data_IF_695264156887
#
_entry.id   IF_695264156887
#
_cell.length_a   1.000
_cell.length_b   1.000
_cell.length_c   1.000
_cell.angle_alpha   90.00
_cell.angle_beta   90.00
_cell.angle_gamma   90.00
#
_symmetry.space_group_name_H-M   'P 1'
#
loop_
_entity.id
_entity.type
_entity.pdbx_description
1 polymer ?
#
# COMPACT_ATOMS: atom_id res chain seq x y z
N UNK A 1 -0.01 50.62 -39.63
CA UNK A 1 -0.09 49.86 -38.12
C UNK A 1 -0.75 48.32 -38.32
N UNK A 2 0.41 48.16 -38.51
CA UNK A 2 0.29 46.32 -38.33
C UNK A 2 1.37 45.26 -37.32
N UNK A 3 0.64 45.20 -36.05
CA UNK A 3 1.69 44.60 -35.03
C UNK A 3 2.33 43.37 -35.36
N UNK A 4 3.26 43.38 -35.04
CA UNK A 4 3.94 41.67 -34.70
C UNK A 4 4.54 41.55 -33.19
N UNK A 5 3.38 41.04 -32.63
CA UNK A 5 3.65 40.27 -31.47
C UNK A 5 3.01 38.80 -30.84
N UNK A 6 3.43 38.00 -31.90
CA UNK A 6 2.60 36.52 -31.81
C UNK A 6 3.67 35.39 -32.29
N UNK A 7 4.42 35.92 -32.84
CA UNK A 7 5.46 34.90 -33.21
C UNK A 7 6.37 34.62 -32.11
N UNK A 8 6.94 35.55 -31.10
CA UNK A 8 7.93 35.04 -30.27
C UNK A 8 7.67 34.49 -28.94
N UNK A 9 5.90 34.30 -28.74
CA UNK A 9 6.01 33.24 -27.76
C UNK A 9 5.87 31.88 -27.91
N UNK A 10 5.56 31.98 -29.31
CA UNK A 10 4.60 30.22 -29.96
C UNK A 10 6.69 29.23 -29.58
N UNK A 11 7.42 30.19 -30.26
CA UNK A 11 8.83 29.59 -30.38
C UNK A 11 9.21 29.00 -28.75
N UNK A 12 9.17 29.85 -27.80
CA UNK A 12 9.20 29.52 -26.34
C UNK A 12 8.27 28.21 -25.76
N UNK A 13 7.08 28.78 -26.24
CA UNK A 13 5.90 27.48 -25.62
C UNK A 13 5.92 25.80 -26.71
N UNK A 14 6.97 25.85 -27.06
CA UNK A 14 7.69 24.65 -28.25
C UNK A 14 8.74 24.26 -27.65
N UNK A 15 9.78 25.03 -27.42
CA UNK A 15 10.89 24.73 -26.87
C UNK A 15 10.43 24.06 -25.30
N UNK A 16 9.83 24.94 -24.39
CA UNK A 16 9.39 24.30 -23.03
C UNK A 16 8.72 23.11 -23.06
N UNK A 17 7.76 22.54 -23.96
CA UNK A 17 7.57 21.31 -24.32
C UNK A 17 8.57 20.35 -24.69
N UNK A 18 9.69 20.65 -25.72
CA UNK A 18 10.47 19.80 -26.02
C UNK A 18 11.39 19.47 -24.87
N UNK A 19 11.77 20.62 -23.70
CA UNK A 19 12.50 19.88 -22.18
C UNK A 19 11.76 19.43 -21.66
N UNK A 20 10.69 19.81 -21.40
CA UNK A 20 9.76 18.83 -20.24
C UNK A 20 9.37 17.21 -21.46
N UNK A 21 9.56 17.06 -22.34
CA UNK A 21 9.80 15.59 -22.97
C UNK A 21 10.90 15.24 -22.74
N UNK A 22 12.18 15.44 -23.36
CA UNK A 22 13.43 15.52 -22.54
C UNK A 22 13.58 15.19 -21.02
N UNK A 23 12.77 16.13 -20.49
CA UNK A 23 13.13 15.41 -18.72
C UNK A 23 12.32 13.93 -18.77
N UNK A 24 11.32 13.97 -19.34
CA UNK A 24 10.53 12.64 -19.01
C UNK A 24 11.35 11.54 -19.88
N UNK A 25 12.00 11.38 -20.75
CA UNK A 25 12.87 10.27 -21.03
C UNK A 25 14.04 10.22 -20.66
N UNK A 26 15.12 11.28 -19.63
CA UNK A 26 16.22 10.90 -18.49
C UNK A 26 15.63 10.22 -17.39
N UNK A 27 14.63 10.60 -17.28
CA UNK A 27 13.45 9.82 -15.81
C UNK A 27 13.76 8.49 -15.90
N UNK A 28 12.90 8.06 -17.45
CA UNK A 28 13.13 6.37 -17.93
C UNK A 28 14.23 5.84 -18.17
N UNK A 29 15.43 6.55 -18.84
CA UNK A 29 16.70 5.93 -18.54
C UNK A 29 17.52 5.50 -17.47
N UNK A 30 17.05 6.73 -16.63
CA UNK A 30 17.81 6.42 -15.17
C UNK A 30 16.27 5.20 -14.34
N UNK A 31 15.21 5.07 -14.73
CA UNK A 31 14.71 4.11 -13.93
C UNK A 31 15.17 2.52 -14.32
N UNK A 32 15.04 2.63 -16.06
CA UNK A 32 16.01 1.63 -16.73
C UNK A 32 17.17 0.83 -16.17
N UNK A 33 18.13 2.25 -15.94
CA UNK A 33 19.65 1.66 -15.62
C UNK A 33 18.79 1.24 -14.29
N UNK A 34 18.42 1.43 -13.13
CA UNK A 34 18.85 1.65 -11.54
C UNK A 34 17.89 -0.08 -11.19
N UNK A 35 16.95 -0.12 -12.05
CA UNK A 35 16.07 -1.19 -11.94
C UNK A 35 16.84 -2.52 -12.50
N UNK A 36 17.72 -2.70 -13.26
CA UNK A 36 18.77 -3.51 -13.87
C UNK A 36 19.72 -3.94 -13.16
N UNK A 37 20.49 -3.14 -11.96
CA UNK A 37 21.31 -3.26 -10.76
C UNK A 37 21.08 -5.02 -10.48
N UNK A 38 22.37 -5.28 -10.36
CA UNK A 38 22.73 -6.37 -9.27
C UNK A 38 22.71 -5.94 -7.67
N UNK A 39 22.67 -6.62 -6.91
CA UNK A 39 22.61 -6.22 -5.54
C UNK A 39 23.71 -5.63 -5.31
N UNK A 40 24.84 -5.68 -5.16
CA UNK A 40 26.25 -5.05 -5.12
C UNK A 40 25.86 -3.97 -5.57
N UNK A 41 25.88 -3.18 -7.14
CA UNK A 41 25.75 -2.07 -7.40
C UNK A 41 24.21 -1.43 -6.92
N UNK A 42 23.41 -2.01 -6.82
CA UNK A 42 21.92 -1.46 -5.67
C UNK A 42 22.49 -1.14 -4.82
N UNK A 43 23.23 -1.53 -3.83
CA UNK A 43 23.60 -1.07 -2.59
C UNK A 43 24.37 0.28 -3.01
N UNK A 44 25.55 0.59 -3.58
CA UNK A 44 26.73 1.42 -4.16
C UNK A 44 25.33 2.37 -4.43
N UNK A 45 24.50 2.65 -5.17
CA UNK A 45 23.63 3.15 -6.25
C UNK A 45 22.66 3.80 -4.61
N UNK A 46 22.21 3.05 -3.60
CA UNK A 46 21.58 3.30 -2.51
C UNK A 46 22.22 4.08 -1.39
N UNK A 47 23.45 4.12 -1.38
CA UNK A 47 24.08 4.46 -0.58
C UNK A 47 24.40 6.16 -0.79
N UNK A 48 25.03 6.01 -1.74
CA UNK A 48 25.07 7.13 -3.32
C UNK A 48 23.66 8.57 -2.72
N UNK A 49 22.56 7.69 -3.34
CA UNK A 49 21.06 8.05 -3.07
C UNK A 49 20.68 8.63 -2.19
N UNK A 50 20.94 8.12 -0.63
CA UNK A 50 20.59 8.00 0.31
C UNK A 50 21.36 9.73 0.71
N UNK A 51 22.71 9.76 0.66
CA UNK A 51 23.40 11.19 0.86
C UNK A 51 23.18 12.19 -0.13
N UNK A 52 22.37 12.15 -1.22
CA UNK A 52 21.64 13.18 -2.17
C UNK A 52 20.60 13.12 -1.92
N UNK A 53 19.71 12.23 -1.37
CA UNK A 53 18.33 12.72 -0.58
C UNK A 53 18.38 13.55 0.62
N UNK A 54 19.69 13.11 1.43
CA UNK A 54 19.83 14.00 2.51
C UNK A 54 20.21 15.25 2.54
N UNK A 55 20.71 15.23 2.03
CA UNK A 55 21.29 16.71 1.21
C UNK A 55 20.21 17.78 0.61
N UNK A 56 19.74 17.17 -0.22
CA UNK A 56 17.86 17.81 -0.81
C UNK A 56 16.98 17.91 0.22
N UNK A 57 16.56 17.23 1.18
CA UNK A 57 15.93 17.42 2.34
C UNK A 57 16.28 18.18 3.55
N UNK A 58 17.36 18.37 4.15
CA UNK A 58 17.99 19.14 4.83
C UNK A 58 18.30 20.38 4.76
N UNK A 59 18.64 21.11 2.71
CA UNK A 59 18.52 22.11 2.31
C UNK A 59 17.32 22.97 2.08
N UNK A 60 16.12 21.98 1.63
CA UNK A 60 15.04 22.76 1.10
C UNK A 60 13.62 22.24 1.64
N UNK A 61 13.39 21.34 2.77
CA UNK A 61 12.47 21.26 3.17
C UNK A 61 12.63 21.76 4.52
N UNK A 62 11.89 22.63 4.92
CA UNK A 62 11.49 24.09 5.85
C UNK A 62 11.91 23.11 7.32
N UNK A 63 11.08 21.77 7.33
CA UNK A 63 10.95 21.26 8.59
C UNK A 63 12.53 20.49 8.58
N UNK A 64 13.05 19.48 8.18
CA UNK A 64 14.40 19.13 8.23
C UNK A 64 15.38 20.06 8.34
N UNK A 65 15.76 21.31 7.58
CA UNK A 65 16.08 22.39 7.83
C UNK A 65 16.65 22.06 9.74
N UNK A 66 15.42 22.19 10.30
CA UNK A 66 15.43 22.85 12.12
C UNK A 66 15.21 22.07 12.44
N UNK A 67 14.55 20.20 11.95
CA UNK A 67 14.81 18.41 12.32
C UNK A 67 16.05 17.73 12.29
N UNK A 68 16.77 18.12 11.86
CA UNK A 68 18.08 17.39 11.89
C UNK A 68 19.52 18.20 12.17
N UNK A 69 20.17 17.74 13.34
CA UNK A 69 20.71 18.67 13.46
C UNK A 69 22.41 18.31 12.33
N UNK A 70 22.80 20.12 12.20
CA UNK A 70 23.61 20.47 10.60
C UNK A 70 24.76 19.87 10.58
N UNK A 71 25.80 19.29 11.66
CA UNK A 71 26.63 18.32 11.82
C UNK A 71 26.30 16.62 11.23
N UNK A 72 25.28 16.11 11.27
CA UNK A 72 24.62 14.63 11.39
C UNK A 72 24.33 15.24 9.53
N UNK A 73 23.89 15.91 9.51
CA UNK A 73 23.57 16.31 8.04
C UNK A 73 24.81 16.11 7.14
N UNK A 74 25.33 17.11 7.58
CA UNK A 74 26.87 17.08 6.89
C UNK A 74 27.14 16.31 6.69
N UNK A 75 27.52 15.22 7.45
CA UNK A 75 28.38 14.02 7.65
C UNK A 75 27.26 12.98 6.54
N UNK A 76 26.62 12.80 6.78
CA UNK A 76 25.64 12.21 6.07
C UNK A 76 25.11 12.48 4.49
N UNK A 77 25.15 13.45 4.40
CA UNK A 77 25.46 14.05 3.15
C UNK A 77 26.94 13.43 2.12
N UNK A 78 27.88 13.53 2.79
CA UNK A 78 29.16 13.22 2.73
C UNK A 78 29.81 11.57 2.58
N UNK A 79 28.58 10.91 2.90
CA UNK A 79 28.47 9.32 3.10
C UNK A 79 28.36 8.67 4.21
N UNK A 80 28.65 9.38 4.96
CA UNK A 80 29.12 8.48 6.48
C UNK A 80 27.69 7.58 6.89
N UNK A 81 27.44 6.72 6.57
CA UNK A 81 26.59 6.46 7.58
C UNK A 81 25.72 6.18 8.61
N UNK A 82 26.73 6.23 9.47
CA UNK A 82 26.37 6.19 11.19
C UNK A 82 26.35 7.25 11.79
N UNK A 83 26.73 8.21 10.85
CA UNK A 83 25.60 9.73 11.42
C UNK A 83 24.75 9.45 10.51
N UNK A 84 23.89 8.92 9.57
CA UNK A 84 22.63 8.47 9.36
C UNK A 84 21.99 7.86 10.62
N UNK A 85 22.94 7.09 10.88
CA UNK A 85 22.01 5.87 12.00
C UNK A 85 21.24 6.91 13.35
N UNK A 86 22.09 8.35 13.62
CA UNK A 86 22.22 9.10 14.73
C UNK A 86 20.66 10.16 14.36
N UNK A 87 20.43 10.02 12.89
CA UNK A 87 19.38 10.67 12.80
C UNK A 87 18.16 10.70 13.84
N UNK A 88 16.90 11.68 14.06
CA UNK A 88 15.85 11.57 14.84
C UNK A 88 14.79 10.92 13.93
N UNK A 89 13.76 10.33 13.97
CA UNK A 89 13.14 9.75 13.65
C UNK A 89 11.97 10.66 13.15
N UNK A 90 11.74 10.75 11.98
CA UNK A 90 9.96 11.23 11.38
C UNK A 90 9.18 10.40 11.59
N UNK A 91 8.09 11.19 12.54
CA UNK A 91 6.90 10.42 13.10
C UNK A 91 5.62 10.65 12.15
N UNK A 92 4.52 10.29 12.20
CA UNK A 92 2.98 10.79 12.12
C UNK A 92 2.44 12.12 12.52
N UNK A 93 3.15 12.03 13.79
CA UNK A 93 2.73 13.40 14.35
C UNK A 93 3.56 14.43 13.39
N UNK A 94 4.73 14.39 13.36
CA UNK A 94 5.25 15.50 12.30
C UNK A 94 4.70 15.68 10.89
N UNK A 95 4.43 14.56 10.00
CA UNK A 95 3.66 15.02 9.07
C UNK A 95 2.35 16.05 9.19
N UNK A 96 1.79 15.47 10.23
CA UNK A 96 0.56 15.90 10.95
C UNK A 96 0.51 17.47 10.93
N UNK A 97 1.65 17.86 11.74
CA UNK A 97 2.19 19.03 12.55
C UNK A 97 2.53 19.77 11.56
N UNK A 98 3.18 19.89 10.23
CA UNK A 98 3.50 20.32 9.03
C UNK A 98 2.46 20.71 8.35
N UNK A 99 1.52 19.91 8.31
CA UNK A 99 0.03 20.01 7.06
C UNK A 99 -0.01 21.92 6.55
N UNK A 100 -0.61 21.72 5.68
CA UNK A 100 -0.23 20.78 4.33
C UNK A 100 1.29 21.77 3.74
N UNK A 101 1.80 22.22 3.80
CA UNK A 101 3.35 22.81 2.99
C UNK A 101 4.53 22.89 3.92
N UNK A 102 4.60 22.42 5.66
CA UNK A 102 5.72 22.35 5.65
C UNK A 102 6.71 21.12 5.41
N UNK A 103 6.33 20.31 4.97
CA UNK A 103 7.01 19.22 4.81
C UNK A 103 7.65 19.23 3.02
N UNK A 104 7.21 20.63 2.52
CA UNK A 104 7.49 20.79 0.73
C UNK A 104 9.10 21.05 0.75
N UNK A 105 9.56 20.58 -0.31
CA UNK A 105 11.39 20.82 -0.32
C UNK A 105 11.50 21.06 -2.00
N UNK A 106 9.82 21.83 -2.64
CA UNK A 106 10.53 22.32 -3.98
C UNK A 106 9.41 23.69 -4.22
N UNK A 107 10.07 24.15 -4.91
CA UNK A 107 8.32 25.49 -5.03
C UNK A 107 7.24 24.68 -5.52
N UNK A 108 6.57 25.34 -5.09
CA UNK A 108 5.22 25.06 -5.51
C UNK A 108 4.30 24.83 -6.93
N UNK A 109 5.01 25.59 -7.54
CA UNK A 109 5.21 25.45 -8.93
C UNK A 109 5.45 24.05 -9.64
N UNK A 110 6.23 23.35 -8.85
CA UNK A 110 7.13 22.22 -9.64
C UNK A 110 6.40 21.04 -9.07
N UNK A 111 5.02 21.62 -7.95
CA UNK A 111 4.36 19.99 -7.84
C UNK A 111 2.97 19.71 -8.36
N UNK A 112 2.72 18.58 -8.95
CA UNK A 112 1.57 18.46 -9.96
C UNK A 112 0.73 17.36 -9.36
N UNK A 113 1.06 17.22 -8.39
CA UNK A 113 0.25 15.78 -7.68
C UNK A 113 -0.27 16.70 -5.85
N UNK A 114 -1.27 16.49 -5.26
CA UNK A 114 -1.64 16.54 -3.75
C UNK A 114 -2.29 15.42 -3.69
N UNK A 115 -2.09 14.75 -2.81
CA UNK A 115 -2.85 13.60 -2.30
C UNK A 115 -3.13 14.15 -0.66
N UNK A 116 -3.93 13.21 -0.09
CA UNK A 116 -3.92 12.89 1.37
C UNK A 116 -4.36 11.78 2.06
N UNK A 117 -3.86 11.33 3.12
CA UNK A 117 -4.07 10.32 3.72
C UNK A 117 -5.11 10.63 5.01
N UNK A 118 -5.97 9.97 4.39
CA UNK A 118 -7.08 10.18 5.37
C UNK A 118 -6.96 9.34 6.81
N UNK A 119 -6.97 11.10 7.73
CA UNK A 119 -6.55 10.56 9.09
C UNK A 119 -6.93 9.11 9.85
N UNK A 120 -5.90 7.92 9.68
CA UNK A 120 -6.33 6.37 10.63
C UNK A 120 -5.70 7.04 11.73
N UNK A 121 -6.53 7.12 12.68
CA UNK A 121 -6.00 7.62 14.34
C UNK A 121 -6.83 8.70 15.23
N UNK A 122 -6.32 9.88 14.83
CA UNK A 122 -6.59 10.96 15.02
C UNK A 122 -7.23 11.71 14.85
N UNK A 123 -7.64 11.61 13.76
CA UNK A 123 -7.92 12.82 12.79
C UNK A 123 -7.78 13.83 11.98
N UNK A 124 -6.07 13.58 12.17
CA UNK A 124 -5.22 14.57 11.50
C UNK A 124 -4.67 14.68 10.12
N UNK A 125 -5.73 14.76 9.02
CA UNK A 125 -4.81 14.38 7.31
C UNK A 125 -3.21 14.97 7.61
N UNK A 126 -2.57 13.84 6.46
CA UNK A 126 -1.53 14.37 5.88
C UNK A 126 -1.56 14.92 4.45
N UNK A 127 -0.55 15.87 3.88
CA UNK A 127 -0.72 15.83 2.93
C UNK A 127 0.90 15.23 2.44
N UNK A 128 0.62 14.55 1.18
CA UNK A 128 1.70 14.36 -0.08
C UNK A 128 1.88 15.26 -1.16
N UNK A 129 2.74 15.25 -1.47
CA UNK A 129 3.49 16.31 -2.68
C UNK A 129 4.33 15.23 -3.60
N UNK A 130 4.05 15.53 -5.14
CA UNK A 130 4.98 14.96 -5.66
C UNK A 130 5.46 15.55 -7.12
N UNK A 131 6.60 15.73 -7.81
CA UNK A 131 6.96 16.65 -8.69
C UNK A 131 6.45 15.66 -9.77
N UNK A 132 6.51 16.16 -11.28
CA UNK A 132 6.49 15.19 -12.32
C UNK A 132 7.81 14.05 -12.64
N UNK A 133 8.64 14.42 -11.77
CA UNK A 133 10.14 13.39 -12.06
C UNK A 133 9.74 12.13 -10.89
N UNK A 134 8.73 12.50 -9.33
CA UNK A 134 8.43 11.42 -8.41
C UNK A 134 7.56 10.74 -8.98
N UNK A 135 6.57 11.34 -9.57
CA UNK A 135 5.32 10.34 -10.10
C UNK A 135 6.23 9.88 -11.49
N UNK A 136 7.06 10.33 -11.99
CA UNK A 136 7.26 9.15 -13.34
C UNK A 136 7.83 7.63 -12.61
N UNK A 137 8.95 8.41 -12.12
CA UNK A 137 9.49 7.60 -11.29
C UNK A 137 9.23 6.06 -10.47
N UNK A 138 7.92 6.47 -9.64
CA UNK A 138 6.91 6.18 -9.61
C UNK A 138 6.45 5.31 -10.50
N UNK A 139 5.48 5.68 -11.80
CA UNK A 139 5.26 4.59 -12.50
C UNK A 139 6.04 3.76 -13.27
N UNK A 140 6.74 4.06 -14.05
CA UNK A 140 7.84 3.39 -14.65
C UNK A 140 8.81 2.18 -13.82
N UNK A 141 9.08 2.23 -12.61
CA UNK A 141 9.01 0.62 -11.46
C UNK A 141 8.07 0.60 -11.13
N UNK A 142 6.72 0.81 -10.75
CA UNK A 142 5.46 0.16 -10.81
C UNK A 142 5.47 -0.86 -11.97
N UNK A 143 5.72 0.01 -13.19
CA UNK A 143 5.19 -1.09 -14.22
C UNK A 143 5.92 -2.02 -15.10
N UNK A 144 7.09 -1.54 -14.34
CA UNK A 144 8.59 -2.83 -14.49
C UNK A 144 7.97 -4.01 -13.86
N UNK A 145 8.13 -3.51 -12.54
CA UNK A 145 7.38 -4.69 -11.59
C UNK A 145 6.01 -6.09 -11.80
N UNK A 146 5.33 -4.55 -12.04
CA UNK A 146 3.86 -5.39 -12.92
C UNK A 146 4.21 -6.44 -13.96
N UNK A 147 5.07 -6.16 -14.70
CA UNK A 147 5.29 -6.92 -15.73
C UNK A 147 5.68 -8.64 -16.03
N UNK A 148 5.95 -8.57 -14.54
CA UNK A 148 6.00 -9.85 -13.89
C UNK A 148 4.80 -10.86 -13.93
N UNK A 149 3.50 -10.20 -14.22
CA UNK A 149 2.37 -11.11 -14.01
C UNK A 149 1.51 -10.50 -15.49
N UNK A 150 1.80 -9.10 -15.64
CA UNK A 150 0.74 -8.88 -16.06
C UNK A 150 1.89 -8.57 -18.29
N UNK A 151 0.66 -8.43 -18.77
CA UNK A 151 1.30 -7.74 -20.33
C UNK A 151 0.16 -6.76 -20.94
N UNK A 152 0.02 -6.41 -21.95
CA UNK A 152 -0.51 -5.65 -22.95
C UNK A 152 -1.77 -6.22 -23.44
N UNK A 153 -2.00 -7.74 -23.21
CA UNK A 153 -3.06 -8.47 -23.56
C UNK A 153 -4.15 -8.23 -22.21
N UNK A 154 -3.42 -7.88 -21.32
CA UNK A 154 -4.39 -7.79 -19.98
C UNK A 154 -5.41 -6.68 -20.07
N UNK A 155 -6.76 -7.18 -19.67
CA UNK A 155 -7.52 -6.05 -19.19
C UNK A 155 -7.96 -5.87 -17.65
N UNK A 156 -7.28 -4.86 -17.08
CA UNK A 156 -7.47 -4.68 -15.44
C UNK A 156 -8.14 -3.82 -14.92
N UNK A 157 -9.34 -4.40 -13.76
CA UNK A 157 -10.09 -3.29 -13.99
C UNK A 157 -9.77 -2.51 -12.02
N UNK A 158 -9.51 -1.74 -12.09
CA UNK A 158 -9.32 -0.64 -10.61
C UNK A 158 -10.32 -0.50 -9.92
N UNK A 159 -10.15 -1.13 -8.60
CA UNK A 159 -11.52 -0.86 -7.35
C UNK A 159 -10.69 -0.36 -6.58
N UNK A 160 -9.90 0.38 -6.87
CA UNK A 160 -9.14 1.17 -5.41
C UNK A 160 -9.56 2.92 -5.39
N UNK A 161 -9.28 3.49 -4.12
CA UNK A 161 -9.88 5.26 -4.54
C UNK A 161 -9.07 5.88 -5.36
N UNK A 162 -9.88 6.96 -6.15
CA UNK A 162 -8.97 8.40 -6.85
C UNK A 162 -8.96 9.13 -6.48
N UNK A 163 -9.62 9.64 -5.38
CA UNK A 163 -10.16 10.49 -4.26
C UNK A 163 -9.45 11.20 -3.31
N UNK A 164 -8.48 12.09 -3.58
CA UNK A 164 -7.22 12.44 -2.44
C UNK A 164 -6.27 11.18 -2.39
N UNK A 165 -6.64 10.10 -2.62
CA UNK A 165 -5.63 9.06 -2.42
C UNK A 165 -4.93 8.78 -4.04
N UNK A 166 -3.71 8.73 -4.28
CA UNK A 166 -2.88 8.70 -5.34
C UNK A 166 -2.84 7.15 -6.11
N UNK A 167 -3.25 6.20 -5.24
CA UNK A 167 -3.07 4.82 -5.47
C UNK A 167 -3.65 4.56 -6.88
N UNK A 168 -5.18 4.49 -7.04
CA UNK A 168 -6.04 4.83 -8.35
C UNK A 168 -4.96 5.00 -9.44
N UNK A 169 -4.64 6.78 -9.50
CA UNK A 169 -4.07 7.42 -10.12
C UNK A 169 -2.77 6.83 -10.88
N UNK A 170 -2.23 6.26 -9.67
CA UNK A 170 -0.38 5.73 -9.72
C UNK A 170 -0.54 4.33 -10.58
N UNK A 171 -1.48 3.44 -10.40
CA UNK A 171 -1.65 1.98 -11.13
C UNK A 171 -2.31 2.15 -12.30
N UNK A 172 -2.95 3.11 -12.47
CA UNK A 172 -3.85 3.83 -14.00
C UNK A 172 -2.63 3.94 -14.85
N UNK A 173 -1.38 5.11 -14.71
CA UNK A 173 -0.32 5.44 -15.28
C UNK A 173 0.53 3.83 -15.57
N UNK A 174 1.15 3.69 -14.44
CA UNK A 174 1.64 2.48 -14.60
C UNK A 174 0.89 1.54 -15.28
N UNK A 175 -0.46 0.67 -15.57
CA UNK A 175 -0.90 0.12 -16.50
C UNK A 175 -0.80 0.37 -18.03
N UNK A 176 -0.98 1.77 -18.02
CA UNK A 176 -0.68 2.56 -19.20
C UNK A 176 0.59 2.49 -20.23
N UNK A 177 1.83 2.76 -19.41
CA UNK A 177 2.90 1.60 -19.58
C UNK A 177 3.05 0.62 -20.11
N UNK A 178 2.39 -0.11 -19.64
CA UNK A 178 2.35 -1.78 -19.93
C UNK A 178 1.75 -1.78 -21.22
N UNK A 179 1.13 -1.00 -21.68
CA UNK A 179 -0.14 -1.08 -22.56
C UNK A 179 -1.51 -2.01 -21.84
N UNK A 180 -1.93 -1.91 -21.03
CA UNK A 180 -3.36 -3.03 -20.20
C UNK A 180 -4.17 -2.24 -20.84
N UNK A 181 -5.05 -2.79 -20.88
CA UNK A 181 -6.65 -2.25 -21.08
C UNK A 181 -7.35 -1.60 -19.75
N UNK A 182 -7.84 -0.56 -19.06
CA UNK A 182 -8.13 -0.42 -17.90
C UNK A 182 -9.45 -0.10 -17.76
N UNK A 183 -9.96 -0.67 -17.11
CA UNK A 183 -11.36 -0.32 -16.08
C UNK A 183 -11.56 0.37 -14.90
N UNK A 184 -11.43 1.53 -15.12
CA UNK A 184 -11.54 2.48 -13.81
C UNK A 184 -12.76 2.30 -13.12
N UNK A 185 -13.05 1.82 -11.83
CA UNK A 185 -13.93 0.93 -10.99
C UNK A 185 -14.05 2.13 -10.42
N UNK A 186 -13.11 2.45 -9.09
CA UNK A 186 -13.15 3.42 -8.03
C UNK A 186 -13.53 2.55 -6.86
N UNK A 187 -13.29 2.77 -5.58
CA UNK A 187 -13.02 2.13 -4.44
C UNK A 187 -14.74 2.74 -3.41
N UNK A 188 -15.18 3.89 -4.12
CA UNK A 188 -15.49 4.46 -2.83
C UNK A 188 -16.78 5.67 -3.65
N UNK A 189 -16.99 5.16 -5.08
CA UNK A 189 -17.89 6.28 -5.60
C UNK A 189 -19.72 5.53 -5.45
N UNK A 190 -20.27 6.41 -5.22
CA UNK A 190 -21.70 5.94 -5.30
C UNK A 190 -22.49 5.47 -6.52
N UNK A 191 -21.68 5.81 -7.68
CA UNK A 191 -21.80 5.91 -9.19
C UNK A 191 -21.47 4.10 -9.20
N UNK A 192 -20.38 3.72 -8.83
CA UNK A 192 -19.72 2.25 -9.52
C UNK A 192 -20.23 1.68 -8.47
N UNK A 193 -21.44 0.77 -7.92
CA UNK A 193 -21.82 0.22 -6.73
C UNK A 193 -21.41 -1.41 -6.95
N UNK A 194 -21.40 -2.10 -5.85
CA UNK A 194 -20.58 -3.43 -6.02
C UNK A 194 -21.19 -4.67 -6.94
N UNK A 195 -22.24 -4.36 -7.41
CA UNK A 195 -23.24 -5.27 -8.84
C UNK A 195 -22.67 -4.70 -10.32
N UNK A 196 -22.37 -3.45 -10.21
CA UNK A 196 -21.78 -2.92 -11.16
C UNK A 196 -20.61 -3.03 -11.33
N UNK A 197 -19.72 -2.90 -10.66
CA UNK A 197 -18.46 -3.55 -10.48
C UNK A 197 -18.49 -4.99 -10.82
N UNK A 198 -18.86 -5.87 -10.76
CA UNK A 198 -19.26 -7.61 -11.30
C UNK A 198 -19.63 -7.69 -12.56
N UNK A 199 -20.20 -6.71 -13.06
CA UNK A 199 -21.20 -6.39 -14.35
C UNK A 199 -20.16 -5.80 -15.13
N UNK A 200 -19.56 -5.13 -14.66
CA UNK A 200 -18.04 -4.34 -15.10
C UNK A 200 -16.91 -5.53 -15.38
N UNK A 201 -16.84 -6.18 -14.90
CA UNK A 201 -15.75 -7.07 -15.02
C UNK A 201 -16.21 -8.16 -16.07
N UNK A 202 -17.36 -8.58 -15.29
CA UNK A 202 -17.43 -9.68 -16.56
C UNK A 202 -17.95 -9.13 -17.68
N UNK A 203 -18.68 -7.89 -18.50
CA UNK A 203 -18.54 -7.25 -20.12
C UNK A 203 -17.46 -6.75 -20.37
N UNK A 204 -16.14 -6.41 -19.41
CA UNK A 204 -14.99 -5.88 -19.84
C UNK A 204 -13.89 -7.07 -20.25
N UNK A 205 -14.17 -8.48 -19.96
CA UNK A 205 -13.67 -9.59 -20.03
C UNK A 205 -12.12 -9.19 -19.03
N UNK A 206 -12.28 -8.39 -17.93
CA UNK A 206 -11.19 -7.85 -16.80
C UNK A 206 -10.69 -9.12 -16.69
N UNK A 207 -9.34 -9.57 -16.73
CA UNK A 207 -8.40 -10.32 -16.28
C UNK A 207 -7.59 -10.33 -15.60
N UNK A 208 -7.72 -9.17 -14.38
CA UNK A 208 -6.83 -8.38 -13.21
C UNK A 208 -7.76 -7.61 -12.48
N UNK A 209 -7.82 -8.16 -11.61
CA UNK A 209 -8.81 -7.10 -10.40
C UNK A 209 -7.90 -6.57 -9.23
N UNK A 210 -7.39 -4.95 -9.07
CA UNK A 210 -6.48 -4.32 -8.34
C UNK A 210 -7.63 -3.49 -7.25
N UNK A 211 -7.82 -4.37 -6.06
CA UNK A 211 -8.56 -3.79 -4.78
C UNK A 211 -7.69 -4.14 -3.50
N UNK A 212 -8.34 -3.82 -2.58
CA UNK A 212 -8.17 -4.33 -1.38
C UNK A 212 -9.14 -6.04 -0.76
N UNK A 213 -8.31 -7.20 -0.52
CA UNK A 213 -8.53 -8.10 -0.34
C UNK A 213 -9.50 -8.60 0.35
N UNK A 214 -10.06 -8.24 1.35
CA UNK A 214 -11.53 -8.00 1.51
C UNK A 214 -12.14 -7.08 0.76
N UNK A 215 -12.08 -6.38 -0.36
CA UNK A 215 -13.00 -6.29 -1.21
C UNK A 215 -13.18 -7.30 -2.05
N UNK A 216 -12.34 -8.05 -2.85
CA UNK A 216 -12.13 -8.76 -3.59
C UNK A 216 -13.31 -10.91 -3.13
N UNK A 217 -12.79 -10.62 -1.65
CA UNK A 217 -13.36 -11.13 -0.98
C UNK A 217 -15.41 -10.97 -1.00
N UNK A 218 -15.25 -10.12 -0.57
CA UNK A 218 -17.36 -9.53 -1.08
C UNK A 218 -17.47 -9.46 -2.75
N UNK A 219 -16.67 -8.90 -3.57
CA UNK A 219 -17.04 -8.70 -4.55
C UNK A 219 -17.39 -10.77 -5.00
N UNK A 220 -17.19 -11.29 -5.02
CA UNK A 220 -17.29 -12.36 -5.18
C UNK A 220 -18.61 -13.15 -4.66
N UNK A 221 -18.53 -12.60 -3.49
CA UNK A 221 -20.09 -12.84 -2.81
C UNK A 221 -20.90 -11.55 -4.01
N UNK A 222 -21.14 -10.88 -4.49
CA UNK A 222 -21.68 -10.03 -5.10
C UNK A 222 -22.03 -10.84 -6.22
N UNK A 223 -20.93 -11.15 -6.78
CA UNK A 223 -21.01 -12.19 -8.00
C UNK A 223 -22.07 -12.92 -8.19
N UNK A 224 -22.27 -14.17 -7.24
CA UNK A 224 -22.86 -15.00 -7.00
C UNK A 224 -24.60 -14.43 -6.58
N UNK A 225 -24.74 -13.81 -5.79
CA UNK A 225 -26.10 -12.58 -5.93
C UNK A 225 -26.62 -12.01 -7.22
N UNK A 226 -25.92 -12.01 -8.07
CA UNK A 226 -26.12 -11.52 -9.22
C UNK A 226 -25.97 -12.94 -10.43
N UNK A 227 -26.11 -13.99 -9.74
CA UNK A 227 -25.99 -15.36 -10.35
C UNK A 227 -24.68 -15.51 -11.52
N UNK A 228 -23.76 -15.14 -11.27
CA UNK A 228 -22.33 -15.72 -11.80
C UNK A 228 -21.69 -16.49 -10.69
N UNK A 229 -21.07 -17.79 -11.40
CA UNK A 229 -19.91 -18.05 -10.66
C UNK A 229 -18.51 -17.19 -10.94
N UNK A 230 -18.06 -16.79 -9.83
CA UNK A 230 -16.50 -15.80 -9.93
C UNK A 230 -15.38 -16.41 -10.52
N UNK A 231 -15.41 -18.04 -10.50
CA UNK A 231 -14.19 -18.53 -11.23
C UNK A 231 -15.03 -19.07 -12.75
N UNK A 232 -15.88 -19.14 -12.84
CA UNK A 232 -16.39 -19.65 -14.17
C UNK A 232 -16.91 -19.28 -14.76
N UNK A 233 -17.53 -17.60 -14.37
CA UNK A 233 -18.11 -16.46 -15.35
C UNK A 233 -17.14 -15.31 -15.50
N UNK A 234 -16.52 -15.43 -14.72
CA UNK A 234 -15.56 -13.78 -14.76
C UNK A 234 -14.53 -14.29 -15.15
N UNK A 235 -13.48 -13.87 -16.04
CA UNK A 235 -12.23 -13.84 -16.60
C UNK A 235 -10.99 -13.35 -15.59
N UNK A 236 -11.40 -13.36 -14.38
CA UNK A 236 -9.93 -12.79 -13.13
C UNK A 236 -9.67 -13.70 -13.03
N UNK A 237 -8.03 -13.89 -13.52
CA UNK A 237 -7.26 -14.63 -12.82
C UNK A 237 -6.17 -14.53 -12.16
N UNK A 238 -6.16 -13.55 -11.97
CA UNK A 238 -5.28 -12.21 -10.91
C UNK A 238 -5.95 -11.63 -10.00
N UNK A 239 -5.47 -11.21 -8.66
CA UNK A 239 -6.49 -10.08 -7.79
C UNK A 239 -5.44 -9.37 -7.32
N UNK A 240 -4.76 -8.09 -7.83
CA UNK A 240 -3.59 -6.97 -6.76
C UNK A 240 -3.98 -6.66 -6.04
N UNK A 241 -3.59 -7.22 -4.51
CA UNK A 241 -4.20 -6.62 -3.35
C UNK A 241 -3.73 -5.14 -2.57
N UNK A 242 -4.30 -4.20 -3.21
CA UNK A 242 -3.98 -2.71 -2.51
C UNK A 242 -4.39 -2.28 -1.33
N UNK A 243 -3.60 -1.57 -0.15
CA UNK A 243 -4.74 -0.65 1.06
C UNK A 243 -5.06 -1.47 2.15
N UNK A 244 -4.55 -2.98 2.48
CA UNK A 244 -5.08 -3.99 2.97
C UNK A 244 -3.73 -5.04 3.08
N UNK A 245 -3.63 -5.35 4.75
CA UNK A 245 -3.00 -6.28 4.70
C UNK A 245 -3.89 -7.43 4.62
N UNK A 246 -3.15 -8.54 3.93
CA UNK A 246 -3.49 -10.05 3.50
C UNK A 246 -2.74 -10.92 4.16
N UNK A 247 -3.68 -11.63 5.07
CA UNK A 247 -3.42 -12.99 5.78
C UNK A 247 -2.85 -14.26 4.37
N UNK A 248 -2.25 -15.31 4.95
CA UNK A 248 -2.47 -16.46 4.10
C UNK A 248 -3.83 -17.03 3.95
N UNK A 249 -4.73 -17.13 4.65
CA UNK A 249 -5.96 -17.40 4.79
C UNK A 249 -6.71 -16.97 3.99
N UNK A 250 -6.43 -15.27 3.71
CA UNK A 250 -7.33 -14.69 3.03
C UNK A 250 -6.92 -14.64 1.74
N UNK A 251 -5.63 -14.76 0.98
CA UNK A 251 -5.25 -14.87 -0.30
C UNK A 251 -5.62 -16.64 -0.52
N UNK A 252 -5.72 -17.43 0.33
CA UNK A 252 -6.12 -18.71 -0.12
C UNK A 252 -7.61 -18.87 -0.37
N UNK A 253 -8.43 -18.24 0.40
CA UNK A 253 -9.72 -18.38 0.09
C UNK A 253 -10.43 -17.56 -0.91
N UNK A 254 -9.57 -16.10 -1.54
CA UNK A 254 -9.46 -15.59 -2.55
C UNK A 254 -9.09 -16.53 -3.95
N UNK A 255 -8.47 -17.51 -3.70
CA UNK A 255 -7.74 -18.61 -4.70
C UNK A 255 -9.11 -19.32 -4.73
N UNK A 256 -9.59 -19.85 -3.88
CA UNK A 256 -10.71 -20.78 -4.26
C UNK A 256 -12.27 -20.39 -4.03
N UNK A 257 -12.78 -19.02 -4.12
CA UNK A 257 -13.64 -18.07 -4.83
C UNK A 257 -13.23 -17.91 -5.91
N UNK A 258 -12.21 -17.66 -6.57
CA UNK A 258 -11.92 -16.58 -8.01
C UNK A 258 -11.23 -17.71 -8.78
N UNK A 259 -10.72 -18.68 -7.94
CA UNK A 259 -9.71 -19.60 -9.28
C UNK A 259 -8.35 -18.63 -9.65
N UNK A 260 -8.45 -17.43 -8.85
CA UNK A 260 -7.01 -16.67 -8.82
C UNK A 260 -5.77 -16.64 -8.18
N UNK A 261 -4.79 -15.83 -8.59
CA UNK A 261 -3.65 -15.80 -8.24
C UNK A 261 -3.97 -14.40 -7.31
N UNK A 262 -3.61 -14.48 -5.93
CA UNK A 262 -3.84 -13.29 -5.17
C UNK A 262 -2.01 -12.63 -4.97
N UNK A 263 -1.88 -11.49 -5.44
CA UNK A 263 -0.61 -10.93 -4.95
C UNK A 263 -0.82 -9.42 -4.10
N UNK A 264 -0.07 -9.69 -3.22
CA UNK A 264 0.44 -8.31 -2.48
C UNK A 264 0.97 -7.16 -2.92
N UNK A 265 0.03 -6.07 -2.56
CA UNK A 265 1.50 -5.20 -3.09
C UNK A 265 1.02 -4.12 -1.56
N UNK A 266 2.50 -3.32 -1.37
CA UNK A 266 2.68 -2.26 -0.11
C UNK A 266 3.12 -1.46 -0.53
N UNK A 267 2.52 0.10 0.34
CA UNK A 267 2.96 1.50 0.00
C UNK A 267 1.91 2.40 1.00
N UNK A 268 2.30 3.66 0.42
CA UNK A 268 1.95 4.82 1.30
C UNK A 268 1.58 5.74 0.71
N UNK A 269 0.23 6.43 1.29
CA UNK A 269 0.12 7.97 0.56
C UNK A 269 1.66 8.63 0.55
N UNK A 270 2.15 8.96 1.67
CA UNK A 270 3.16 9.81 1.90
C UNK A 270 4.39 9.25 0.96
N UNK A 271 4.33 7.98 0.61
CA UNK A 271 5.35 7.52 -0.39
C UNK A 271 5.52 6.71 -1.73
N UNK A 272 4.30 6.65 -2.06
CA UNK A 272 3.87 5.57 -2.83
C UNK A 272 3.85 4.41 -3.06
N UNK A 273 4.63 3.62 -3.80
CA UNK A 273 5.13 2.35 -3.79
C UNK A 273 5.64 1.49 -2.61
N UNK A 274 6.10 1.10 -1.65
CA UNK A 274 7.04 0.40 -0.98
C UNK A 274 7.76 -0.77 -1.28
N UNK A 275 6.55 -1.87 -1.49
CA UNK A 275 6.73 -3.14 -2.58
C UNK A 275 6.16 -3.72 -3.31
N UNK A 276 7.05 -4.69 -3.79
CA UNK A 276 5.74 -5.17 -4.96
C UNK A 276 6.20 -6.71 -5.24
N UNK A 277 4.82 -7.67 -5.48
CA UNK A 277 5.18 -8.71 -5.38
C UNK A 277 6.15 -9.15 -7.05
N UNK A 278 6.56 -10.57 -7.09
CA UNK A 278 7.55 -11.26 -8.11
C UNK A 278 6.31 -12.59 -8.44
N UNK A 279 6.59 -13.20 -9.30
CA UNK A 279 5.92 -14.19 -10.05
C UNK A 279 5.68 -15.19 -9.12
N UNK A 280 6.40 -15.72 -8.29
CA UNK A 280 6.23 -16.68 -7.05
C UNK A 280 5.22 -16.11 -5.71
N UNK A 281 4.79 -14.88 -5.90
CA UNK A 281 3.60 -14.34 -5.33
C UNK A 281 4.82 -13.45 -3.73
N UNK A 282 6.26 -13.92 -3.37
CA UNK A 282 6.93 -13.07 -3.01
C UNK A 282 6.72 -11.48 -3.05
N UNK A 283 7.35 -10.68 -1.91
CA UNK A 283 6.96 -9.43 -1.65
C UNK A 283 8.17 -8.63 -1.53
N UNK A 284 8.82 -8.35 -2.48
CA UNK A 284 10.24 -7.39 -2.60
C UNK A 284 10.14 -5.44 -2.70
N UNK A 285 10.67 -5.21 -1.67
CA UNK A 285 11.38 -3.91 -1.57
C UNK A 285 11.65 -3.29 -2.44
N UNK A 286 11.13 -2.01 -3.17
CA UNK A 286 11.39 -0.81 -3.90
C UNK A 286 12.46 0.31 -3.69
N UNK A 287 13.76 -0.69 -3.46
CA UNK A 287 15.31 -0.39 -2.75
C UNK A 287 15.58 0.73 -4.27
N UNK A 288 15.03 0.71 -5.29
CA UNK A 288 15.70 1.48 -5.76
C UNK A 288 14.28 3.05 -6.06
N UNK A 289 13.83 3.51 -5.07
CA UNK A 289 13.59 4.30 -4.61
C UNK A 289 13.10 5.08 -3.09
N UNK A 290 13.63 4.05 -2.24
CA UNK A 290 13.26 3.94 -0.49
C UNK A 290 14.43 2.95 -0.36
N UNK A 291 15.02 3.62 0.89
CA UNK A 291 15.89 3.36 2.08
C UNK A 291 15.45 2.50 3.08
N UNK A 292 15.39 1.34 2.84
CA UNK A 292 14.56 0.59 4.33
C UNK A 292 15.31 0.30 5.62
N UNK A 293 15.06 0.78 6.70
CA UNK A 293 15.65 -0.08 8.12
C UNK A 293 14.58 -1.02 8.58
N UNK A 294 14.77 -1.97 9.45
CA UNK A 294 14.02 -2.26 10.73
C UNK A 294 14.35 -2.00 11.70
N UNK A 295 13.73 -1.12 12.86
CA UNK A 295 14.21 -0.95 14.06
C UNK A 295 13.64 -1.62 15.09
N UNK A 296 13.89 -1.38 15.99
CA UNK A 296 13.19 -1.87 17.49
C UNK A 296 12.25 -0.95 17.97
N UNK A 297 10.86 -1.09 18.25
CA UNK A 297 10.23 0.10 18.12
C UNK A 297 10.04 0.47 19.49
N UNK A 298 10.78 0.15 20.64
CA UNK A 298 10.96 0.84 21.87
C UNK A 298 12.24 1.35 21.57
N UNK A 299 13.68 1.16 21.13
CA UNK A 299 14.89 1.69 21.53
C UNK A 299 15.07 2.23 20.70
N UNK A 300 14.61 2.23 19.04
CA UNK A 300 15.27 3.03 18.09
C UNK A 300 16.25 2.40 17.17
N UNK A 301 16.90 0.94 18.25
CA UNK A 301 18.24 0.51 17.71
C UNK A 301 17.89 -0.07 16.11
N UNK A 302 18.31 -0.19 14.98
CA UNK A 302 18.40 -0.98 13.77
C UNK A 302 19.08 -2.21 13.82
N UNK A 303 17.60 -3.43 13.37
CA UNK A 303 17.76 -4.48 13.51
C UNK A 303 18.64 -5.06 12.25
N UNK A 304 18.85 -6.12 12.25
CA UNK A 304 19.49 -7.21 11.28
C UNK A 304 18.32 -7.78 10.59
N UNK A 305 18.75 -7.64 9.05
CA UNK A 305 17.83 -8.59 8.31
C UNK A 305 17.47 -10.07 8.98
N UNK A 306 15.97 -10.48 8.79
CA UNK A 306 15.70 -11.57 9.99
C UNK A 306 14.83 -11.70 10.79
N UNK A 307 15.19 -10.09 11.36
CA UNK A 307 14.89 -9.95 12.44
C UNK A 307 13.22 -9.02 12.07
N UNK A 308 12.27 -9.11 13.87
CA UNK A 308 11.07 -8.66 13.22
C UNK A 308 11.17 -7.12 14.30
N UNK A 309 10.66 -6.40 13.84
CA UNK A 309 10.51 -5.00 14.48
C UNK A 309 9.45 -3.81 13.27
N UNK A 310 9.83 -2.55 13.75
CA UNK A 310 9.13 -1.58 13.29
C UNK A 310 9.42 -1.38 11.59
N UNK A 311 9.13 -1.17 10.64
CA UNK A 311 9.89 -0.69 9.40
C UNK A 311 9.81 0.83 9.54
N UNK A 312 10.93 1.12 8.89
CA UNK A 312 11.32 2.69 8.67
C UNK A 312 11.75 3.04 7.19
N UNK A 313 11.47 4.30 6.52
CA UNK A 313 11.58 4.50 5.16
C UNK A 313 12.26 6.04 5.06
N UNK A 314 13.32 5.94 4.27
CA UNK A 314 13.83 6.99 3.94
C UNK A 314 13.51 7.18 2.30
N UNK A 315 13.01 8.12 1.55
CA UNK A 315 12.86 8.06 0.30
C UNK A 315 14.17 8.63 -0.78
N UNK A 316 14.56 8.18 -1.76
CA UNK A 316 15.92 8.30 -2.23
C UNK A 316 15.46 8.89 -3.72
N UNK A 317 13.94 9.08 -4.24
CA UNK A 317 13.48 9.60 -5.20
C UNK A 317 12.45 10.17 -4.83
N UNK A 318 12.17 11.23 -4.05
CA UNK A 318 11.29 11.82 -3.62
C UNK A 318 11.49 13.48 -3.92
N UNK A 319 11.37 14.31 -4.65
CA UNK A 319 11.76 15.85 -4.61
C UNK A 319 10.85 16.73 -3.61
N UNK A 320 9.59 16.57 -3.93
CA UNK A 320 8.76 17.74 -3.45
C UNK A 320 8.57 17.18 -2.41
N UNK A 321 8.32 16.15 -1.39
CA UNK A 321 8.33 15.92 0.17
C UNK A 321 8.85 14.90 0.13
N UNK A 322 10.59 15.07 0.43
CA UNK A 322 11.34 13.32 0.92
C UNK A 322 11.31 13.16 2.42
N UNK A 323 11.06 12.43 2.97
CA UNK A 323 11.34 12.03 4.38
C UNK A 323 12.38 11.01 4.58
N UNK A 324 13.19 11.53 5.83
CA UNK A 324 13.86 10.92 6.30
C UNK A 324 13.74 10.07 7.51
N UNK A 325 13.77 8.49 8.18
CA UNK A 325 13.95 7.76 8.73
C UNK A 325 12.33 7.99 9.57
N UNK A 326 11.51 7.94 8.14
CA UNK A 326 9.95 8.07 8.57
C UNK A 326 9.27 6.55 9.35
N UNK A 327 8.90 6.85 10.54
CA UNK A 327 8.59 5.28 11.30
C UNK A 327 7.06 4.89 10.68
N UNK A 328 6.96 3.86 9.98
CA UNK A 328 5.63 3.97 9.13
C UNK A 328 4.75 3.26 10.14
N UNK A 329 4.93 3.10 11.29
CA UNK A 329 4.08 2.00 12.13
C UNK A 329 3.63 0.60 11.59
N UNK A 330 3.72 0.31 10.69
CA UNK A 330 4.05 -1.04 10.39
C UNK A 330 5.06 -2.10 11.01
N UNK A 331 4.73 -3.18 11.57
CA UNK A 331 5.46 -4.45 12.32
C UNK A 331 6.53 -5.55 10.99
N UNK A 332 7.00 -5.28 10.08
CA UNK A 332 7.49 -6.29 9.27
C UNK A 332 9.28 -6.84 9.57
N UNK A 333 9.32 -7.84 8.88
CA UNK A 333 10.54 -8.76 8.57
C UNK A 333 11.49 -8.31 6.99
N UNK A 334 12.54 -8.31 7.13
CA UNK A 334 13.26 -8.13 5.78
C UNK A 334 13.81 -9.65 5.51
N UNK A 335 13.48 -10.39 4.62
CA UNK A 335 14.05 -11.52 4.85
C UNK A 335 15.39 -11.36 4.27
N UNK A 336 16.70 -12.18 5.37
CA UNK A 336 17.94 -12.41 4.41
C UNK A 336 18.44 -13.24 3.49
N UNK A 337 17.28 -13.88 2.95
CA UNK A 337 18.04 -14.97 2.13
C UNK A 337 17.26 -14.37 0.55
N UNK A 338 18.25 -14.37 -0.50
CA UNK A 338 17.78 -14.35 -2.08
C UNK A 338 16.62 -14.91 -2.01
N UNK A 339 15.67 -14.01 -3.35
CA UNK A 339 14.43 -14.82 -3.39
C UNK A 339 14.83 -15.90 -4.37
N UNK A 340 13.81 -17.17 -4.93
CA UNK A 340 14.28 -17.61 -6.20
C UNK A 340 13.47 -16.75 -7.44
N UNK A 341 12.91 -16.10 -7.50
CA UNK A 341 12.43 -15.47 -8.54
C UNK A 341 13.92 -15.19 -9.15
N UNK A 342 15.29 -14.75 -8.49
CA UNK A 342 16.72 -13.80 -8.86
C UNK A 342 16.44 -12.75 -8.57
N UNK A 343 15.73 -11.85 -8.22
CA UNK A 343 15.39 -10.65 -8.02
C UNK A 343 16.82 -10.10 -7.12
N UNK A 344 17.55 -9.15 -7.58
CA UNK A 344 17.99 -8.45 -6.80
C UNK A 344 17.34 -7.55 -5.69
N UNK A 345 16.21 -7.39 -5.19
CA UNK A 345 15.40 -6.81 -4.27
C UNK A 345 15.51 -7.76 -3.22
N UNK A 346 15.61 -7.43 -1.97
CA UNK A 346 15.29 -7.93 -0.22
C UNK A 346 13.85 -8.08 -0.54
N UNK A 347 13.30 -9.21 0.15
CA UNK A 347 11.80 -9.72 0.59
C UNK A 347 11.48 -9.12 1.89
N UNK A 348 10.51 -8.61 2.03
CA UNK A 348 9.51 -7.89 2.94
C UNK A 348 8.56 -9.38 3.30
N UNK A 349 7.80 -9.37 4.71
CA UNK A 349 6.70 -9.86 5.37
C UNK A 349 6.51 -8.94 6.12
N UNK A 350 5.33 -8.02 5.63
CA UNK A 350 4.56 -7.31 6.70
C UNK A 350 3.32 -8.13 7.54
N UNK A 351 3.43 -7.89 8.82
CA UNK A 351 2.68 -8.42 10.04
C UNK A 351 1.69 -7.42 10.55
N UNK A 352 1.39 -6.86 10.16
CA UNK A 352 0.64 -5.88 10.33
C UNK A 352 0.95 -4.29 11.10
N UNK A 353 0.32 -3.70 11.92
CA UNK A 353 0.61 -2.54 11.88
C UNK A 353 0.60 -2.31 13.39
N UNK A 354 1.82 -1.94 14.38
CA UNK A 354 1.55 -2.02 15.47
C UNK A 354 0.71 -1.25 16.33
N UNK A 355 -0.35 -0.21 15.86
CA UNK A 355 -1.22 0.15 16.76
C UNK A 355 -2.33 -0.23 16.69
N UNK A 356 -2.55 -1.01 15.93
CA UNK A 356 -3.84 -2.04 15.04
C UNK A 356 -3.37 -3.75 16.13
N UNK A 357 -2.77 -3.58 17.11
CA UNK A 357 -2.94 -4.50 17.62
C UNK A 357 -3.65 -5.04 19.31
N UNK A 358 -4.15 -6.08 19.02
CA UNK A 358 -5.25 -6.53 20.23
C UNK A 358 -4.60 -7.01 21.22
N UNK A 359 -5.04 -6.81 22.21
CA UNK A 359 -4.84 -7.51 23.55
C UNK A 359 -5.73 -8.64 24.08
N UNK A 360 -5.50 -9.37 23.77
CA UNK A 360 -6.56 -11.16 24.23
C UNK A 360 -5.96 -11.50 25.21
N UNK A 361 -6.21 -12.25 26.11
CA UNK A 361 -5.62 -12.72 27.21
C UNK A 361 -4.69 -12.21 27.22
N UNK A 362 -3.41 -12.48 28.04
CA UNK A 362 -2.46 -12.73 28.28
C UNK A 362 -1.15 -12.11 27.23
N UNK A 363 -1.67 -11.91 25.97
CA UNK A 363 -0.82 -11.85 24.86
C UNK A 363 -1.42 -10.65 23.73
N UNK A 364 -0.61 -9.99 23.05
CA UNK A 364 -1.08 -9.05 22.10
C UNK A 364 -0.64 -9.90 20.31
N UNK A 365 -1.93 -9.76 19.78
CA UNK A 365 -2.41 -10.20 18.35
C UNK A 365 -2.53 -9.62 17.17
N UNK A 366 -1.88 -9.56 16.67
CA UNK A 366 -1.92 -8.46 15.01
C UNK A 366 -3.16 -8.78 14.46
N UNK A 367 -3.94 -7.87 13.72
CA UNK A 367 -5.52 -8.19 12.80
C UNK A 367 -5.20 -9.42 11.77
N UNK A 368 -3.92 -9.52 10.99
CA UNK A 368 -3.36 -10.42 10.02
C UNK A 368 -3.59 -11.64 10.75
N UNK A 369 -3.09 -12.09 11.90
CA UNK A 369 -3.15 -12.95 13.03
C UNK A 369 -4.61 -13.89 13.07
N UNK A 370 -5.04 -13.15 13.67
CA UNK A 370 -6.95 -12.88 13.91
C UNK A 370 -7.50 -13.44 12.43
N UNK A 371 -7.23 -12.65 11.29
CA UNK A 371 -7.73 -12.86 10.23
C UNK A 371 -7.38 -14.09 9.70
N UNK A 372 -5.90 -14.72 9.61
CA UNK A 372 -5.25 -15.91 9.42
C UNK A 372 -6.40 -17.09 10.15
N UNK A 373 -6.30 -17.12 11.17
CA UNK A 373 -7.12 -17.78 12.29
C UNK A 373 -8.36 -17.86 11.62
N UNK A 374 -9.37 -17.11 11.48
CA UNK A 374 -10.74 -17.01 11.53
C UNK A 374 -11.29 -17.33 10.19
N UNK A 375 -10.32 -17.05 8.95
CA UNK A 375 -10.68 -17.32 7.95
C UNK A 375 -10.03 -18.91 7.39
N UNK A 376 -8.71 -19.02 8.01
CA UNK A 376 -8.38 -20.56 7.68
C UNK A 376 -9.73 -21.57 8.37
N UNK A 377 -9.94 -21.11 9.08
CA UNK A 377 -11.71 -22.44 9.84
C UNK A 377 -12.04 -22.23 9.04
N UNK A 378 -13.04 -21.26 8.84
CA UNK A 378 -13.98 -20.93 7.46
C UNK A 378 -13.84 -21.99 6.31
N UNK A 379 -15.24 -23.39 6.42
CA UNK A 379 -14.74 -24.30 5.77
C UNK A 379 -15.71 -24.08 4.24
N UNK A 380 -16.87 -22.97 4.33
CA UNK A 380 -17.40 -22.04 2.92
C UNK A 380 -17.71 -20.82 3.08
N UNK A 381 -18.23 -19.80 2.02
CA UNK A 381 -18.24 -18.80 1.93
C UNK A 381 -19.58 -18.49 2.46
N UNK A 382 -19.79 -17.21 3.16
CA UNK A 382 -19.14 -15.97 2.47
C UNK A 382 -17.96 -15.64 3.46
N UNK A 383 -16.75 -15.64 2.58
CA UNK A 383 -15.57 -15.71 3.66
C UNK A 383 -15.80 -14.25 3.70
N UNK A 384 -16.42 -13.02 4.77
CA UNK A 384 -15.75 -12.08 5.37
C UNK A 384 -16.81 -11.77 6.62
N UNK A 385 -16.14 -11.33 7.81
CA UNK A 385 -16.38 -11.04 9.11
C UNK A 385 -15.95 -9.78 9.39
N UNK A 386 -16.70 -9.79 10.77
CA UNK A 386 -16.00 -8.22 11.60
C UNK A 386 -15.98 -9.39 13.08
N UNK A 387 -14.88 -8.48 13.75
CA UNK A 387 -13.96 -9.38 15.22
C UNK A 387 -14.19 -7.67 16.47
N UNK A 388 -14.43 -8.46 17.31
CA UNK A 388 -13.51 -7.39 18.42
C UNK A 388 -12.48 -8.36 19.46
N UNK A 389 -12.36 -7.48 20.27
CA UNK A 389 -11.67 -8.22 21.66
C UNK A 389 -11.43 -7.83 22.73
N UNK A 390 -11.93 -8.44 23.84
CA UNK A 390 -11.84 -7.91 25.40
C UNK A 390 -11.30 -8.93 26.21
N UNK A 391 -10.59 -9.01 26.91
CA UNK A 391 -10.44 -9.83 28.09
C UNK A 391 -9.75 -11.65 27.27
N UNK A 392 -10.59 -12.44 27.81
CA UNK A 392 -9.84 -13.71 27.27
C UNK A 392 -11.36 -14.32 26.20
N UNK A 393 -11.83 -13.04 25.64
CA UNK A 393 -12.91 -13.25 24.50
C UNK A 393 -12.86 -12.89 22.90
N UNK A 394 -12.82 -13.41 22.28
CA UNK A 394 -12.79 -12.87 20.94
C UNK A 394 -14.34 -13.17 20.04
N UNK A 395 -14.82 -12.12 19.84
CA UNK A 395 -16.12 -11.42 19.71
C UNK A 395 -16.09 -11.44 18.11
N UNK A 396 -16.84 -12.52 17.37
CA UNK A 396 -16.53 -12.68 15.61
C UNK A 396 -18.25 -12.05 15.80
N UNK A 397 -18.62 -11.54 14.42
CA UNK A 397 -19.42 -11.51 14.04
C UNK A 397 -19.45 -11.80 12.40
N UNK A 398 -20.28 -13.11 11.93
CA UNK A 398 -20.45 -13.84 10.90
C UNK A 398 -21.67 -13.58 10.09
N UNK A 399 -21.40 -13.73 8.78
CA UNK A 399 -22.60 -13.70 7.68
C UNK A 399 -23.72 -14.31 8.49
N UNK A 400 -25.34 -14.05 8.47
CA UNK A 400 -26.47 -14.89 8.70
C UNK A 400 -25.92 -16.15 8.88
N UNK A 401 -25.49 -16.69 7.43
CA UNK A 401 -25.81 -18.43 6.86
C UNK A 401 -24.94 -18.97 7.47
N UNK A 402 -23.50 -18.13 7.77
CA UNK A 402 -22.24 -19.20 8.60
C UNK A 402 -22.56 -18.74 10.00
N UNK A 403 -23.37 -17.87 10.78
CA UNK A 403 -23.47 -17.74 12.17
C UNK A 403 -24.71 -18.64 12.70
N UNK A 404 -25.45 -19.02 11.80
CA UNK A 404 -26.45 -20.22 12.02
C UNK A 404 -25.22 -21.54 11.92
N UNK A 405 -24.66 -22.03 11.22
CA UNK A 405 -23.88 -23.14 10.89
C UNK A 405 -23.06 -23.19 12.37
N UNK A 406 -23.62 -24.19 12.82
CA UNK A 406 -22.58 -24.61 13.91
C UNK A 406 -21.59 -25.26 13.53
N UNK A 407 -21.11 -26.41 12.40
CA UNK A 407 -19.86 -26.37 11.92
C UNK A 407 -18.51 -25.62 11.67
N UNK A 408 -19.38 -24.53 11.30
CA UNK A 408 -18.28 -23.48 11.16
C UNK A 408 -17.71 -22.70 12.20
N UNK A 409 -19.14 -22.56 13.65
CA UNK A 409 -18.55 -21.98 14.34
C UNK A 409 -17.63 -23.00 15.89
N UNK A 410 -17.76 -24.24 15.41
CA UNK A 410 -17.52 -25.20 15.90
C UNK A 410 -15.77 -25.18 15.61
N UNK A 411 -15.05 -25.15 14.49
CA UNK A 411 -14.28 -24.97 13.85
C UNK A 411 -13.32 -23.63 13.93
N UNK A 412 -14.14 -22.36 13.61
CA UNK A 412 -13.44 -21.08 14.32
C UNK A 412 -12.91 -21.28 15.95
N UNK A 413 -14.17 -21.54 16.83
CA UNK A 413 -13.82 -21.91 18.26
C UNK A 413 -12.90 -22.66 18.55
N UNK A 414 -12.80 -23.68 17.81
CA UNK A 414 -11.68 -24.68 18.22
C UNK A 414 -10.05 -24.01 17.40
N UNK A 415 -10.00 -23.25 16.11
CA UNK A 415 -9.13 -22.37 15.50
C UNK A 415 -8.76 -21.08 16.60
N UNK A 416 -9.14 -20.37 17.41
CA UNK A 416 -9.23 -19.72 17.80
C UNK A 416 -8.61 -20.13 19.41
N UNK A 417 -9.52 -20.97 19.79
CA UNK A 417 -9.03 -21.78 21.50
C UNK A 417 -7.40 -21.90 21.13
N UNK A 418 -6.84 -23.11 19.73
CA UNK A 418 -5.47 -23.26 19.87
C UNK A 418 -4.37 -22.27 19.42
N UNK A 419 -4.85 -21.17 18.66
CA UNK A 419 -3.89 -20.69 18.43
C UNK A 419 -3.54 -19.08 19.55
N UNK A 420 -4.86 -18.77 20.00
CA UNK A 420 -5.10 -17.75 20.88
C UNK A 420 -5.37 -17.97 22.25
N UNK A 421 -5.67 -19.22 22.79
CA UNK A 421 -5.72 -19.73 23.66
C UNK A 421 -7.26 -18.73 24.72
N UNK A 422 -7.91 -18.55 23.61
CA UNK A 422 -9.26 -17.70 24.06
C UNK A 422 -10.79 -18.36 23.69
N UNK A 423 -11.59 -17.83 24.38
CA UNK A 423 -12.92 -18.18 24.02
C UNK A 423 -13.60 -17.44 22.48
N UNK A 424 -14.17 -17.94 21.94
CA UNK A 424 -14.72 -17.27 20.48
C UNK A 424 -15.96 -17.55 20.72
N UNK A 425 -16.77 -15.93 20.44
CA UNK A 425 -18.81 -15.85 20.40
C UNK A 425 -18.69 -15.34 19.51
N UNK A 426 -20.21 -15.56 19.22
CA UNK A 426 -20.62 -15.31 17.96
C UNK A 426 -21.67 -14.81 17.81
N UNK A 427 -21.97 -13.87 16.87
CA UNK A 427 -23.32 -12.90 16.46
C UNK A 427 -23.30 -12.90 15.05
N UNK A 428 -24.51 -12.71 15.02
CA UNK A 428 -25.06 -11.98 13.50
C UNK A 428 -24.07 -10.83 12.60
N UNK A 429 -23.49 -10.96 11.47
CA UNK A 429 -23.41 -9.63 10.81
C UNK A 429 -24.32 -9.02 10.86
N UNK A 430 -23.79 -7.43 11.41
CA UNK A 430 -24.87 -6.79 10.14
C UNK A 430 -24.98 -6.13 9.02
N UNK A 431 -25.00 -6.94 7.99
CA UNK A 431 -24.96 -6.98 6.86
C UNK A 431 -24.88 -5.39 6.04
N UNK A 432 -25.68 -4.42 6.54
CA UNK A 432 -26.18 -3.66 5.58
C UNK A 432 -25.14 -2.25 6.27
N UNK A 433 -24.69 -2.96 7.52
CA UNK A 433 -23.19 -1.63 8.34
C UNK A 433 -22.19 -1.61 7.79
N UNK A 434 -22.06 -3.36 6.91
CA UNK A 434 -20.86 -3.81 6.79
C UNK A 434 -20.76 -3.52 5.29
N UNK A 435 -22.20 -3.42 4.48
CA UNK A 435 -21.74 -2.88 3.30
C UNK A 435 -21.79 -1.75 2.67
N UNK A 436 -22.19 -0.81 3.68
CA UNK A 436 -21.90 0.63 3.60
C UNK A 436 -20.75 1.14 3.97
N UNK A 437 -19.60 0.61 5.27
CA UNK A 437 -18.72 1.12 5.52
C UNK A 437 -17.72 0.11 4.36
N UNK A 438 -17.73 -0.65 3.74
CA UNK A 438 -17.19 -1.15 2.42
C UNK A 438 -17.22 0.00 1.67
N UNK A 439 -18.36 0.18 0.82
CA UNK A 439 -18.86 1.38 0.41
C UNK A 439 -17.74 2.70 0.85
N UNK A 440 -17.71 2.73 1.65
CA UNK A 440 -17.22 4.05 2.24
C UNK A 440 -15.57 4.28 2.78
N UNK A 441 -15.46 3.10 3.11
CA UNK A 441 -14.05 2.96 3.18
C UNK A 441 -13.17 2.53 2.25
N UNK A 442 -11.73 3.45 2.42
CA UNK A 442 -10.49 3.76 1.48
C UNK A 442 -9.64 2.49 1.65
N UNK A 443 -9.85 2.41 2.91
CA UNK A 443 -8.90 1.03 3.49
C UNK A 443 -9.64 0.27 4.37
N UNK A 444 -10.37 -0.52 3.74
CA UNK A 444 -11.59 -1.50 4.42
C UNK A 444 -10.85 -2.93 5.13
N UNK A 445 -10.52 -3.05 6.24
CA UNK A 445 -10.54 -4.04 7.69
C UNK A 445 -11.66 -4.68 7.61
N UNK A 446 -11.41 -5.97 8.42
CA UNK A 446 -11.97 -6.77 9.11
C UNK A 446 -12.43 -6.25 10.06
N UNK A 447 -11.46 -5.44 10.58
CA UNK A 447 -11.76 -4.66 12.42
C UNK A 447 -12.53 -3.30 12.26
N UNK A 448 -12.07 -2.73 10.75
CA UNK A 448 -12.83 -1.09 10.77
C UNK A 448 -14.33 -1.11 10.54
N UNK A 449 -15.08 -2.08 10.55
CA UNK A 449 -16.22 -2.37 10.52
C UNK A 449 -17.27 -2.75 12.02
N UNK A 450 -16.09 -2.66 12.97
CA UNK A 450 -17.06 -2.77 13.71
C UNK A 450 -18.03 -1.87 14.36
N UNK A 451 -18.87 -1.44 14.43
CA UNK A 451 -19.68 -0.70 15.11
C UNK A 451 -19.34 -0.58 16.04
N UNK A 452 -18.63 1.19 16.50
CA UNK A 452 -18.42 1.53 17.94
C UNK A 452 -20.15 1.82 18.47
N UNK A 453 -19.39 1.33 19.51
CA UNK A 453 -20.89 0.84 20.52
C UNK A 453 -20.99 2.27 21.19
N UNK A 454 -21.87 2.64 20.46
CA UNK A 454 -22.43 3.74 20.97
C UNK A 454 -22.20 4.51 22.79
N UNK A 455 -21.56 4.67 22.91
CA UNK A 455 -21.87 4.81 24.74
C UNK A 455 -20.16 4.52 25.25
N UNK A 456 -19.64 5.48 25.33
CA UNK A 456 -18.15 5.44 26.10
C UNK A 456 -17.38 7.00 26.24
N UNK A 457 -18.03 7.91 26.76
CA UNK A 457 -17.04 9.20 26.87
C UNK A 457 -15.80 8.63 28.05
#
# INVERSE_FOLDING_TARGET
MTAPARQTSRDSSLGRLRDAVAARVRVAQKVARVTSLDRRSLDRWTEEALARAVAHACADSPFYADFVPAHLAGAAAAGRLEAFAAFPFTTREHLAGAYPLGMLAVPPREVIRFDESSGTGNGSSIAAFFTVEDWLENNLTVATLLSAVLDERDVVAIAVPYELAGVGQDLDRALEVLGCTIVPLGAASPKCSPERMVHALHRSGATALVCSGTRALYLGEIARRCGLDPRDDLAVSRILMAGEGSSPAKKRRLAEQWGAVAYSMFGMTETNTLAMFCRFGELHLVETRTFFEIVDPESGERLPDGATGELTVTTLASRAMPLLRYRTGDTCRIEAEPCACGSPLRRLRHRGRIGDRLRIGDRWASQLEIEDIVLGAMAAPPYFFTFDAGGDVLEIALPPASADDQTVRAAVSEAVRERLGVRAVFRPLALASFEEALRTSAKPTMRNFTERRAGGI
#
